data_IF_305958808447
#
_entry.id   IF_305958808447
#
_cell.length_a   1.000
_cell.length_b   1.000
_cell.length_c   1.000
_cell.angle_alpha   90.00
_cell.angle_beta   90.00
_cell.angle_gamma   90.00
#
_symmetry.space_group_name_H-M   'P 1'
#
loop_
_entity.id
_entity.type
_entity.pdbx_description
1 polymer ?
#
# COMPACT_ATOMS: atom_id res chain seq x y z
N UNK A 1 -0.88 -21.11 -1.68
CA UNK A 1 -2.56 -20.71 -0.52
C UNK A 1 -2.15 -20.06 0.61
N UNK A 2 -1.54 -20.08 1.27
CA UNK A 2 -1.55 -18.65 2.79
C UNK A 2 -2.42 -17.22 1.86
N UNK A 3 -0.73 -16.89 1.01
CA UNK A 3 -0.50 -15.43 0.67
C UNK A 3 -2.16 -15.13 -0.48
N UNK A 4 -2.18 -15.98 -1.40
CA UNK A 4 -3.72 -16.10 -1.92
C UNK A 4 -4.99 -14.95 -1.11
N UNK A 5 -4.97 -16.50 -0.28
CA UNK A 5 -6.27 -16.47 0.46
C UNK A 5 -5.98 -15.25 1.39
N UNK A 6 -5.41 -15.03 1.81
CA UNK A 6 -4.51 -13.36 2.60
C UNK A 6 -5.20 -12.30 2.02
N UNK A 7 -4.58 -11.99 0.28
CA UNK A 7 -4.43 -11.36 -0.80
C UNK A 7 -6.28 -11.14 -1.24
N UNK A 8 -6.99 -12.67 -1.23
CA UNK A 8 -8.36 -12.48 -1.81
C UNK A 8 -9.06 -11.65 -0.54
N UNK A 9 -8.82 -12.06 1.18
CA UNK A 9 -9.89 -10.97 1.82
C UNK A 9 -9.57 -10.10 2.23
N UNK A 10 -7.92 -9.40 1.66
CA UNK A 10 -7.62 -8.01 2.11
C UNK A 10 -8.35 -7.29 0.52
N UNK A 11 -8.33 -7.75 -0.43
CA UNK A 11 -8.79 -6.79 -1.76
C UNK A 11 -10.62 -6.94 -2.33
N UNK A 12 -11.25 -8.14 -1.84
CA UNK A 12 -12.32 -8.63 -2.16
C UNK A 12 -13.25 -8.52 -1.04
N UNK A 13 -15.24 -8.15 -1.50
CA UNK A 13 -15.86 -7.76 -0.09
C UNK A 13 -16.51 -9.01 0.15
N UNK A 14 -16.63 -9.77 -0.61
CA UNK A 14 -16.71 -11.44 -0.54
C UNK A 14 -15.80 -12.28 -1.72
N UNK A 15 -16.45 -13.81 -1.01
CA UNK A 15 -14.92 -14.65 -1.50
C UNK A 15 -16.40 -16.24 -1.33
N UNK A 16 -15.90 -16.58 -3.09
CA UNK A 16 -16.39 -18.07 -3.00
C UNK A 16 -15.60 -19.21 -2.89
N UNK A 17 -15.61 -20.29 -2.90
CA UNK A 17 -14.37 -21.22 -3.26
C UNK A 17 -15.15 -22.63 -3.49
N UNK A 18 -14.69 -22.73 -4.94
CA UNK A 18 -15.08 -24.40 -5.49
C UNK A 18 -16.50 -24.45 -6.11
N UNK A 19 -17.27 -23.58 -6.29
CA UNK A 19 -18.37 -23.24 -6.56
C UNK A 19 -19.34 -23.16 -5.73
N UNK A 20 -19.01 -23.13 -4.61
CA UNK A 20 -19.50 -23.26 -3.34
C UNK A 20 -20.62 -22.24 -3.02
N UNK A 21 -21.37 -21.61 -1.66
CA UNK A 21 -22.13 -20.51 -1.78
C UNK A 21 -20.83 -19.02 -1.45
N UNK A 22 -21.86 -17.94 -1.62
CA UNK A 22 -20.91 -16.55 -0.83
C UNK A 22 -20.59 -16.98 0.82
N UNK A 23 -19.30 -16.55 0.52
CA UNK A 23 -18.69 -16.74 1.96
C UNK A 23 -18.19 -14.66 2.76
N UNK A 24 -18.61 -14.22 3.75
CA UNK A 24 -17.42 -13.17 4.21
C UNK A 24 -16.01 -13.23 3.61
N UNK A 25 -15.89 -12.42 3.36
CA UNK A 25 -14.20 -12.14 2.93
C UNK A 25 -13.44 -12.84 4.45
N UNK A 26 -14.02 -12.71 5.62
CA UNK A 26 -13.23 -13.22 6.73
C UNK A 26 -12.83 -14.80 6.16
N UNK A 27 -13.55 -15.42 5.80
CA UNK A 27 -13.85 -16.63 5.55
C UNK A 27 -12.13 -17.15 4.56
N UNK A 28 -11.71 -15.91 3.96
CA UNK A 28 -10.34 -15.87 3.19
C UNK A 28 -9.29 -15.82 4.05
N UNK A 29 -9.60 -15.81 5.55
CA UNK A 29 -8.42 -14.85 6.93
C UNK A 29 -8.21 -16.21 7.06
N UNK A 30 -9.53 -16.68 7.75
CA UNK A 30 -9.53 -18.36 7.93
C UNK A 30 -8.47 -19.08 7.67
N UNK A 31 -8.98 -19.43 6.10
CA UNK A 31 -8.33 -20.05 4.91
C UNK A 31 -6.90 -20.25 4.90
N UNK A 32 -6.49 -18.64 5.41
CA UNK A 32 -5.19 -18.46 5.27
C UNK A 32 -4.23 -18.97 6.09
N UNK A 33 -4.91 -18.95 7.65
CA UNK A 33 -4.25 -19.15 8.85
C UNK A 33 -4.01 -20.63 8.51
N UNK A 34 -5.06 -21.58 8.51
CA UNK A 34 -4.80 -23.14 8.44
C UNK A 34 -3.80 -22.92 7.19
N UNK A 35 -3.44 -22.75 5.98
CA UNK A 35 -1.98 -22.49 5.32
C UNK A 35 -1.30 -22.29 5.71
N UNK A 36 -0.98 -21.04 6.99
CA UNK A 36 0.24 -20.65 7.34
C UNK A 36 0.83 -21.17 8.64
N UNK A 37 -0.14 -22.09 8.95
CA UNK A 37 0.07 -22.98 10.35
C UNK A 37 0.62 -24.08 9.65
N UNK A 38 0.32 -24.85 8.53
CA UNK A 38 1.05 -25.69 7.65
C UNK A 38 2.36 -25.93 7.15
N UNK A 39 2.00 -24.34 6.46
CA UNK A 39 3.67 -23.96 6.52
C UNK A 39 4.56 -23.72 7.64
N UNK A 40 4.52 -23.20 8.83
CA UNK A 40 5.23 -23.36 9.87
C UNK A 40 5.70 -25.00 10.19
N UNK A 41 4.46 -25.67 9.82
CA UNK A 41 4.32 -27.75 10.26
C UNK A 41 5.44 -27.89 9.57
N UNK A 42 5.48 -27.76 8.05
CA UNK A 42 6.30 -27.91 7.28
C UNK A 42 7.71 -27.83 7.05
N UNK A 43 8.19 -26.12 7.38
CA UNK A 43 9.20 -25.64 7.67
C UNK A 43 9.87 -26.59 8.78
N UNK A 44 9.07 -26.67 9.56
CA UNK A 44 10.08 -27.57 11.23
C UNK A 44 10.29 -28.52 10.39
N UNK A 45 9.16 -28.67 9.75
CA UNK A 45 10.10 -30.65 9.47
C UNK A 45 10.94 -30.59 8.50
N UNK A 46 11.21 -29.69 7.41
CA UNK A 46 12.01 -29.47 6.56
C UNK A 46 13.21 -28.91 7.04
N UNK A 47 13.52 -28.45 8.81
CA UNK A 47 14.55 -27.58 9.07
C UNK A 47 14.78 -26.39 8.21
N UNK A 48 13.19 -25.41 7.56
CA UNK A 48 13.64 -24.42 7.16
C UNK A 48 13.05 -23.32 7.59
N UNK A 49 13.73 -22.26 8.09
CA UNK A 49 13.42 -21.45 9.39
C UNK A 49 12.89 -19.88 8.57
N UNK A 50 13.30 -19.96 7.07
CA UNK A 50 12.33 -19.03 6.47
C UNK A 50 10.59 -18.98 5.56
N UNK A 51 10.33 -20.46 6.10
CA UNK A 51 8.72 -20.84 5.92
C UNK A 51 8.24 -20.91 7.17
N UNK A 52 8.93 -20.94 8.07
CA UNK A 52 8.69 -20.56 9.62
C UNK A 52 8.14 -19.71 10.04
N UNK A 53 9.24 -18.31 9.58
CA UNK A 53 9.06 -17.14 9.47
C UNK A 53 7.97 -16.67 9.24
N UNK A 54 8.32 -16.79 7.84
CA UNK A 54 6.77 -16.38 6.67
C UNK A 54 5.54 -16.59 7.17
N UNK A 55 5.24 -18.36 7.75
CA UNK A 55 3.84 -18.24 8.41
C UNK A 55 3.76 -17.83 9.48
N UNK A 56 4.23 -17.65 10.46
CA UNK A 56 4.49 -16.44 11.39
C UNK A 56 3.78 -15.06 10.83
N UNK A 57 4.82 -14.24 10.13
CA UNK A 57 4.25 -13.28 9.11
C UNK A 57 2.80 -13.32 9.07
N UNK A 58 2.33 -14.18 8.00
CA UNK A 58 1.25 -14.67 7.28
C UNK A 58 0.06 -14.55 8.44
N UNK A 59 0.42 -15.26 8.93
CA UNK A 59 -0.70 -15.35 10.59
C UNK A 59 -1.02 -14.01 10.90
N UNK A 60 -0.07 -13.49 11.37
CA UNK A 60 0.19 -11.78 11.81
C UNK A 60 -0.67 -11.17 10.73
N UNK A 61 -0.45 -11.41 9.66
CA UNK A 61 -1.26 -10.34 8.67
C UNK A 61 -3.15 -10.90 8.40
N UNK A 62 -2.98 -12.32 8.27
CA UNK A 62 -4.51 -12.79 8.63
C UNK A 62 -5.50 -12.33 9.86
N UNK A 63 -4.68 -12.46 11.00
CA UNK A 63 -5.52 -12.18 12.33
C UNK A 63 -5.29 -10.26 12.48
N UNK A 64 -5.14 -9.62 11.70
CA UNK A 64 -5.57 -8.43 11.48
C UNK A 64 -6.28 -8.43 10.61
N UNK A 65 -6.89 -9.21 9.61
CA UNK A 65 -7.47 -9.38 8.82
C UNK A 65 -9.01 -9.74 9.76
N UNK A 66 -8.85 -10.35 10.55
CA UNK A 66 -10.20 -11.00 11.47
C UNK A 66 -9.87 -9.75 12.81
N UNK A 67 -9.36 -8.96 12.78
CA UNK A 67 -9.18 -7.85 13.61
C UNK A 67 -8.75 -8.64 15.23
N UNK A 68 -8.33 -9.81 15.40
CA UNK A 68 -7.70 -10.19 16.77
C UNK A 68 -6.36 -9.79 16.46
N UNK A 69 -6.44 -8.61 17.31
CA UNK A 69 -4.94 -7.91 17.71
C UNK A 69 -3.89 -8.87 18.71
N UNK A 70 -4.21 -9.57 19.32
CA UNK A 70 -3.53 -10.35 20.23
C UNK A 70 -2.94 -11.42 19.75
N UNK A 71 -3.50 -12.04 19.07
CA UNK A 71 -2.97 -13.33 17.82
C UNK A 71 -1.82 -12.66 17.00
N UNK A 72 -2.39 -11.57 16.34
CA UNK A 72 -1.71 -10.87 15.21
C UNK A 72 0.00 -10.39 15.78
N UNK A 73 -0.16 -9.56 17.11
CA UNK A 73 0.96 -9.19 17.94
C UNK A 73 1.58 -10.50 18.29
N UNK A 74 1.22 -11.75 18.95
CA UNK A 74 1.88 -12.62 19.12
C UNK A 74 2.58 -13.18 17.96
N UNK A 75 1.82 -13.42 16.79
CA UNK A 75 2.67 -14.03 15.94
C UNK A 75 3.77 -13.03 15.32
N UNK A 76 3.46 -11.67 15.23
CA UNK A 76 4.29 -10.73 14.79
C UNK A 76 5.67 -10.32 15.47
N UNK A 77 5.43 -10.50 16.67
CA UNK A 77 6.48 -10.98 17.56
C UNK A 77 7.73 -12.14 17.15
N UNK A 78 7.29 -13.58 16.31
CA UNK A 78 8.32 -14.15 15.92
C UNK A 78 9.04 -14.08 14.60
N UNK A 79 9.26 -12.48 14.31
CA UNK A 79 9.48 -12.78 12.94
C UNK A 79 10.29 -11.28 13.05
N UNK A 80 12.00 -11.68 13.02
CA UNK A 80 13.14 -10.77 13.14
C UNK A 80 12.52 -10.27 11.83
N UNK A 81 12.95 -8.22 12.57
CA UNK A 81 13.05 -6.97 11.45
C UNK A 81 13.13 -7.26 10.13
N UNK A 82 14.19 -7.85 9.81
CA UNK A 82 15.14 -7.81 8.44
C UNK A 82 14.45 -8.67 7.74
N UNK A 83 13.63 -9.67 8.19
CA UNK A 83 12.87 -10.63 8.06
C UNK A 83 11.83 -10.91 6.46
N UNK A 84 12.51 -11.23 4.98
CA UNK A 84 11.63 -10.88 3.94
C UNK A 84 11.50 -12.03 2.76
N UNK A 85 10.02 -12.19 2.71
CA UNK A 85 9.89 -13.44 1.67
C UNK A 85 9.06 -12.79 0.42
N UNK A 86 9.53 -12.97 -0.76
CA UNK A 86 8.95 -12.01 -2.04
C UNK A 86 8.45 -12.85 -3.04
N UNK A 87 7.31 -12.66 -3.48
CA UNK A 87 6.93 -12.86 -5.08
C UNK A 87 8.14 -13.34 -6.39
N UNK A 88 8.38 -13.79 -6.60
CA UNK A 88 9.79 -13.89 -7.25
C UNK A 88 9.19 -13.73 -8.93
N UNK A 89 9.64 -12.50 -9.58
CA UNK A 89 9.72 -11.85 -10.78
C UNK A 89 10.87 -12.65 -11.83
N UNK A 90 10.51 -12.94 -12.82
CA UNK A 90 12.00 -13.39 -14.13
C UNK A 90 11.23 -12.67 -15.28
N UNK A 91 11.82 -11.67 -16.12
CA UNK A 91 11.89 -11.03 -17.05
C UNK A 91 11.31 -11.79 -18.40
N UNK A 92 11.71 -13.08 -18.48
CA UNK A 92 10.82 -13.99 -19.61
C UNK A 92 9.94 -15.12 -19.34
N UNK A 93 9.21 -14.64 -18.04
CA UNK A 93 8.15 -15.74 -17.87
C UNK A 93 7.42 -14.78 -16.81
N UNK A 94 7.30 -14.48 -16.08
CA UNK A 94 6.74 -14.14 -14.66
C UNK A 94 6.87 -12.13 -14.45
N UNK A 95 6.67 -11.57 -15.49
CA UNK A 95 7.24 -9.91 -15.43
C UNK A 95 6.23 -9.03 -14.77
N UNK A 96 7.26 -8.66 -13.83
CA UNK A 96 7.03 -7.76 -12.93
C UNK A 96 6.42 -6.83 -13.74
N UNK A 97 5.08 -6.18 -13.50
CA UNK A 97 3.78 -5.79 -14.17
C UNK A 97 3.97 -4.00 -13.93
N UNK A 98 4.70 -3.80 -12.83
CA UNK A 98 4.99 -2.71 -12.32
C UNK A 98 5.78 -1.40 -12.78
N UNK A 99 7.08 -2.65 -13.17
CA UNK A 99 7.74 -1.85 -14.27
C UNK A 99 7.38 -1.85 -15.53
N UNK A 100 6.49 -2.66 -16.36
CA UNK A 100 5.83 -2.53 -17.42
C UNK A 100 5.01 -1.43 -17.39
N UNK A 101 4.15 -1.25 -16.11
CA UNK A 101 3.08 0.27 -16.51
C UNK A 101 3.75 1.56 -16.39
N UNK A 102 5.36 1.30 -15.57
CA UNK A 102 5.60 2.74 -14.90
C UNK A 102 6.59 2.89 -16.01
N UNK A 103 7.83 2.24 -16.09
CA UNK A 103 9.16 1.91 -16.85
C UNK A 103 8.87 2.11 -18.56
N UNK A 104 7.98 1.14 -18.93
CA UNK A 104 7.24 0.55 -20.34
C UNK A 104 6.53 1.38 -21.13
N UNK A 105 5.44 1.70 -20.22
CA UNK A 105 4.31 2.86 -20.86
C UNK A 105 3.90 3.98 -20.33
N UNK A 106 4.78 4.40 -19.07
CA UNK A 106 3.87 5.29 -18.48
C UNK A 106 2.47 5.43 -18.10
N UNK A 107 1.74 4.39 -17.71
CA UNK A 107 0.82 4.54 -17.47
C UNK A 107 0.22 4.48 -16.07
N UNK A 108 1.11 4.25 -15.06
CA UNK A 108 0.96 4.56 -13.74
C UNK A 108 2.19 5.57 -13.32
N UNK A 109 2.19 6.18 -12.90
CA UNK A 109 3.15 7.51 -12.23
C UNK A 109 2.34 8.24 -10.89
N UNK A 110 4.05 8.42 -10.78
CA UNK A 110 3.62 9.75 -8.67
C UNK A 110 3.29 10.71 -9.07
N UNK A 111 3.11 11.13 -9.87
CA UNK A 111 2.60 12.60 -10.09
C UNK A 111 0.75 12.77 -9.74
N UNK A 112 0.56 13.77 -8.78
CA UNK A 112 -0.07 14.15 -8.11
C UNK A 112 -0.58 12.89 -7.40
N UNK A 113 0.09 11.82 -6.91
CA UNK A 113 -0.42 11.16 -6.12
C UNK A 113 0.09 11.52 -4.11
N UNK A 114 -0.44 10.77 -3.21
CA UNK A 114 -0.26 10.90 -1.71
C UNK A 114 1.49 11.43 -1.58
N UNK A 115 1.94 10.48 -2.08
CA UNK A 115 3.63 9.92 -2.21
C UNK A 115 4.35 11.42 -2.62
N UNK A 116 4.18 11.91 -3.88
CA UNK A 116 4.66 13.04 -4.51
C UNK A 116 4.07 14.36 -3.76
N UNK A 117 3.41 14.62 -3.35
CA UNK A 117 2.84 15.44 -3.01
C UNK A 117 2.69 15.42 -1.17
N UNK A 118 2.81 14.56 -0.55
CA UNK A 118 2.89 14.66 1.00
C UNK A 118 4.05 14.22 1.64
N UNK A 119 4.27 12.97 1.37
CA UNK A 119 5.04 12.37 1.91
C UNK A 119 6.30 12.06 1.10
N UNK A 120 6.93 12.44 -0.14
CA UNK A 120 7.80 12.74 -0.64
C UNK A 120 7.89 13.69 -1.92
N UNK A 121 7.86 15.31 -1.08
CA UNK A 121 6.62 16.49 -1.91
C UNK A 121 8.11 16.98 -2.55
N UNK A 122 7.45 17.93 -3.43
CA UNK A 122 8.50 18.77 -4.71
C UNK A 122 9.93 19.39 -3.94
N UNK A 123 9.69 19.79 -3.07
CA UNK A 123 11.07 20.11 -1.84
C UNK A 123 11.96 19.28 -1.84
N UNK A 124 11.45 18.30 -1.81
CA UNK A 124 12.65 16.81 -1.20
C UNK A 124 13.18 16.20 -2.91
N UNK A 125 12.86 16.91 -4.50
CA UNK A 125 13.24 16.57 -5.28
C UNK A 125 14.23 17.08 -5.76
N UNK A 126 15.41 16.93 -5.77
CA UNK A 126 16.63 17.78 -6.21
C UNK A 126 17.31 16.95 -7.64
N UNK A 127 18.13 17.73 -8.37
CA UNK A 127 18.19 17.01 -9.73
C UNK A 127 16.65 15.99 -10.44
N UNK A 128 15.94 16.01 -10.42
CA UNK A 128 14.98 15.43 -10.55
C UNK A 128 14.59 14.04 -10.15
N UNK A 129 15.29 13.86 -8.81
CA UNK A 129 14.95 12.52 -8.07
C UNK A 129 14.88 12.65 -6.77
N UNK A 130 13.91 12.08 -6.22
CA UNK A 130 13.61 12.13 -5.11
C UNK A 130 14.68 11.42 -3.93
N UNK A 131 14.51 12.68 -3.12
CA UNK A 131 16.12 12.91 -1.80
C UNK A 131 15.12 12.63 -0.56
N UNK A 132 13.91 12.73 -0.52
CA UNK A 132 12.87 12.63 0.52
C UNK A 132 13.00 11.11 1.23
N UNK A 133 12.08 10.52 1.61
CA UNK A 133 11.68 9.32 2.07
C UNK A 133 12.79 7.98 1.43
N UNK A 134 13.39 7.21 1.65
CA UNK A 134 14.43 6.53 0.83
C UNK A 134 13.42 5.02 0.39
N UNK A 135 12.59 4.87 1.00
CA UNK A 135 11.38 3.69 0.68
C UNK A 135 10.71 3.95 -0.79
N UNK A 136 10.36 5.47 -1.29
CA UNK A 136 9.57 5.71 -2.14
C UNK A 136 10.72 6.24 -3.26
N UNK A 137 11.26 5.53 -3.94
CA UNK A 137 12.72 6.33 -4.61
C UNK A 137 11.36 6.83 -5.84
N UNK A 138 11.86 7.79 -6.90
CA UNK A 138 11.10 8.20 -7.89
C UNK A 138 11.67 9.18 -8.64
N UNK A 139 12.12 9.21 -10.31
CA UNK A 139 12.18 10.21 -10.82
C UNK A 139 11.10 10.92 -11.81
N UNK A 140 11.33 12.29 -11.88
CA UNK A 140 10.56 13.48 -12.83
C UNK A 140 11.43 13.11 -13.99
N UNK A 141 10.24 12.35 -14.98
CA UNK A 141 10.33 12.27 -16.43
C UNK A 141 10.22 13.57 -17.13
N UNK A 142 8.95 14.54 -16.59
CA UNK A 142 8.59 15.38 -17.12
C UNK A 142 8.50 16.78 -16.03
N UNK A 143 8.50 17.78 -16.19
CA UNK A 143 7.61 18.99 -15.12
C UNK A 143 6.59 18.90 -15.72
N UNK A 144 5.81 19.26 -14.21
CA UNK A 144 4.51 19.90 -14.38
C UNK A 144 4.69 21.61 -14.05
N UNK A 145 4.92 22.03 -15.19
CA UNK A 145 4.81 23.52 -14.53
C UNK A 145 4.01 24.43 -14.38
N UNK A 146 2.72 23.75 -14.24
CA UNK A 146 1.55 24.54 -14.18
C UNK A 146 1.60 24.72 -12.54
N UNK A 147 1.30 25.79 -11.87
CA UNK A 147 0.97 25.61 -10.00
C UNK A 147 -0.29 26.07 -9.54
N UNK A 148 -1.24 26.14 -10.72
CA UNK A 148 -2.89 26.52 -10.93
C UNK A 148 -3.41 25.24 -9.80
N UNK A 149 -4.40 25.39 -9.23
CA UNK A 149 -5.53 24.49 -8.22
C UNK A 149 -6.75 24.95 -9.08
N UNK A 150 -7.08 24.15 -9.73
CA UNK A 150 -7.30 22.91 -10.49
C UNK A 150 -5.84 23.04 -11.34
N UNK A 151 -5.36 22.46 -11.55
CA UNK A 151 -3.94 22.17 -12.76
C UNK A 151 -4.77 22.17 -13.80
N UNK A 152 -3.76 23.13 -14.65
CA UNK A 152 -4.84 23.07 -16.07
C UNK A 152 -3.58 22.37 -17.15
N UNK A 153 -4.67 21.18 -17.27
CA UNK A 153 -4.09 20.21 -18.41
C UNK A 153 -3.68 20.94 -19.74
N UNK A 154 -3.58 21.60 -20.06
CA UNK A 154 -3.31 22.28 -21.22
C UNK A 154 -2.32 23.42 -21.03
N UNK A 155 -1.25 23.50 -20.15
CA UNK A 155 -0.12 24.24 -20.10
C UNK A 155 0.61 23.25 -20.14
N UNK A 156 0.40 22.20 -20.19
CA UNK A 156 0.91 20.95 -21.05
C UNK A 156 2.62 20.34 -20.02
N UNK A 157 4.20 19.78 -20.80
CA UNK A 157 4.82 19.22 -19.20
C UNK A 157 5.63 19.10 -20.37
N UNK A 158 6.96 19.56 -19.65
CA UNK A 158 8.12 19.80 -20.18
C UNK A 158 9.45 18.60 -19.93
N UNK A 159 9.74 18.18 -20.89
CA UNK A 159 10.54 17.26 -20.57
C UNK A 159 11.92 17.60 -19.48
N UNK A 160 12.21 16.50 -18.62
CA UNK A 160 13.54 16.85 -17.83
C UNK A 160 15.00 16.87 -18.36
N UNK A 161 14.76 15.41 -19.65
CA UNK A 161 15.93 15.08 -20.35
C UNK A 161 16.83 13.88 -19.53
N UNK A 162 16.06 13.35 -18.02
CA UNK A 162 16.22 12.54 -17.09
C UNK A 162 16.06 10.96 -17.90
N UNK A 163 15.26 10.76 -17.87
CA UNK A 163 14.54 9.75 -18.54
C UNK A 163 14.76 9.47 -20.16
N UNK A 164 14.84 7.92 -20.42
CA UNK A 164 15.14 7.79 -21.91
C UNK A 164 14.30 6.38 -21.99
N UNK A 165 14.54 6.43 -23.69
CA UNK A 165 13.87 5.29 -24.04
C UNK A 165 11.89 5.04 -23.99
N UNK A 166 11.08 4.81 -25.12
CA UNK A 166 9.72 4.91 -24.99
C UNK A 166 9.20 4.08 -23.67
N UNK A 167 8.65 4.89 -22.99
CA UNK A 167 7.47 4.75 -22.26
C UNK A 167 8.87 5.27 -20.83
N UNK A 168 10.21 4.56 -19.94
CA UNK A 168 10.71 5.52 -19.11
C UNK A 168 10.93 6.33 -19.48
N UNK A 169 11.50 7.15 -20.74
CA UNK A 169 11.62 8.70 -21.10
C UNK A 169 10.34 9.66 -21.88
N UNK A 170 9.16 8.76 -21.28
CA UNK A 170 8.41 9.71 -21.73
C UNK A 170 8.36 10.90 -20.33
N UNK A 171 7.85 11.80 -21.00
CA UNK A 171 8.02 12.61 -20.40
C UNK A 171 6.40 13.46 -19.81
N UNK A 172 5.02 12.78 -20.43
CA UNK A 172 3.61 12.56 -19.95
C UNK A 172 3.25 11.36 -19.49
N UNK A 173 2.33 11.30 -18.69
CA UNK A 173 1.85 9.97 -18.88
C UNK A 173 0.97 9.49 -20.24
N UNK A 174 0.41 8.22 -20.33
CA UNK A 174 0.40 7.45 -21.61
C UNK A 174 -1.24 8.49 -21.66
N UNK A 175 -1.99 9.03 -21.48
CA UNK A 175 -3.00 9.82 -21.63
C UNK A 175 -2.47 10.82 -22.57
N UNK A 176 -0.75 11.62 -22.49
CA UNK A 176 -0.49 12.48 -22.89
C UNK A 176 -0.47 14.25 -22.54
N UNK A 177 -1.48 13.96 -21.13
CA UNK A 177 -2.05 15.05 -20.52
C UNK A 177 -1.03 15.29 -19.50
N UNK A 178 -0.89 14.37 -18.10
CA UNK A 178 -0.19 14.59 -16.72
C UNK A 178 1.19 14.31 -17.22
N UNK A 179 2.26 14.81 -16.43
CA UNK A 179 3.60 14.78 -15.65
C UNK A 179 3.76 12.99 -15.84
N UNK A 180 4.35 12.75 -16.08
CA UNK A 180 5.22 11.25 -15.98
C UNK A 180 6.36 11.14 -14.68
N UNK A 181 6.32 10.95 -13.44
CA UNK A 181 7.09 10.74 -12.25
C UNK A 181 6.98 9.40 -12.37
N UNK A 182 8.37 8.83 -12.87
CA UNK A 182 8.55 7.30 -12.64
C UNK A 182 9.23 6.84 -11.41
N UNK A 183 8.81 5.68 -11.25
CA UNK A 183 8.91 4.80 -9.65
C UNK A 183 9.94 3.94 -9.86
N UNK A 184 11.04 4.34 -9.50
CA UNK A 184 12.14 3.70 -9.11
C UNK A 184 12.57 2.51 -8.30
N UNK A 185 11.30 2.24 -7.46
CA UNK A 185 11.87 1.02 -6.58
C UNK A 185 11.66 -0.38 -7.22
N UNK A 186 11.29 -0.42 -8.81
CA UNK A 186 11.79 -1.94 -9.32
C UNK A 186 11.76 -1.22 -10.69
N UNK A 187 13.12 -1.59 -10.92
CA UNK A 187 13.58 -0.68 -11.98
C UNK A 187 14.17 -2.00 -13.20
N UNK A 188 13.44 -3.38 -13.06
CA UNK A 188 13.48 -4.32 -13.94
C UNK A 188 12.42 -5.07 -13.77
N UNK A 189 12.18 -5.34 -15.42
CA UNK A 189 10.79 -6.93 -15.28
C UNK A 189 11.32 -8.00 -14.50
N UNK A 190 12.10 -8.05 -13.71
CA UNK A 190 12.53 -9.00 -12.85
C UNK A 190 12.97 -8.75 -11.48
N UNK A 191 11.95 -7.69 -11.29
CA UNK A 191 12.40 -7.39 -10.18
C UNK A 191 11.24 -8.29 -9.14
N UNK A 192 12.00 -8.59 -7.66
CA UNK A 192 10.73 -9.23 -7.14
C UNK A 192 9.69 -8.48 -6.28
N UNK A 193 8.51 -8.94 -5.68
CA UNK A 193 7.63 -8.04 -4.73
C UNK A 193 7.37 -8.60 -3.52
N UNK A 194 7.75 -7.95 -2.56
CA UNK A 194 7.48 -8.22 -1.43
C UNK A 194 6.12 -8.69 -0.54
N UNK A 195 6.51 -9.51 -0.21
CA UNK A 195 5.07 -10.41 0.28
C UNK A 195 4.95 -10.39 1.84
N UNK A 196 5.69 -10.96 2.67
CA UNK A 196 5.78 -10.64 4.01
C UNK A 196 6.91 -10.40 4.37
N UNK A 197 6.90 -8.99 5.14
CA UNK A 197 8.22 -8.68 6.05
C UNK A 197 8.48 -7.93 7.61
N UNK A 198 9.33 -8.04 7.86
CA UNK A 198 9.64 -7.71 9.24
C UNK A 198 9.33 -6.91 10.18
N UNK A 199 9.26 -6.04 8.64
CA UNK A 199 9.26 -4.20 8.81
C UNK A 199 7.39 -4.06 8.93
N UNK A 200 6.32 -5.03 8.47
CA UNK A 200 5.23 -5.20 8.09
C UNK A 200 4.58 -5.42 9.65
N UNK A 201 5.67 -6.76 10.33
CA UNK A 201 5.21 -6.89 11.34
C UNK A 201 5.17 -5.85 12.19
N UNK A 202 6.29 -5.30 12.70
CA UNK A 202 6.38 -3.86 13.40
C UNK A 202 5.44 -2.93 13.24
N UNK A 203 4.98 -3.16 11.83
CA UNK A 203 3.98 -1.61 11.66
C UNK A 203 2.60 -2.36 12.76
N UNK A 204 2.33 -3.48 12.44
CA UNK A 204 1.31 -4.52 12.83
C UNK A 204 1.42 -4.02 14.68
N UNK A 205 2.57 -3.90 14.79
CA UNK A 205 2.83 -3.77 16.66
C UNK A 205 2.62 -2.41 17.09
N UNK A 206 3.19 -1.75 16.01
CA UNK A 206 2.85 -0.10 16.18
C UNK A 206 1.54 0.10 16.11
N UNK A 207 0.36 -0.30 15.44
CA UNK A 207 -0.80 0.04 14.85
C UNK A 207 -1.51 -0.61 16.38
N UNK A 208 -1.06 -1.90 17.06
CA UNK A 208 -2.09 -1.65 18.44
C UNK A 208 -1.58 -0.96 18.95
N UNK A 209 0.01 -1.16 19.01
CA UNK A 209 0.39 0.28 20.32
C UNK A 209 -0.45 1.46 20.25
N UNK A 210 -0.97 2.43 18.95
CA UNK A 210 -1.93 3.19 18.42
C UNK A 210 -3.61 3.05 19.49
N UNK A 211 -4.12 1.52 18.83
CA UNK A 211 -5.25 1.31 19.66
C UNK A 211 -5.33 0.78 20.99
N UNK A 212 -4.40 1.46 21.73
CA UNK A 212 -3.94 1.09 22.85
C UNK A 212 -3.31 2.07 23.66
N UNK A 213 -3.00 2.99 22.73
CA UNK A 213 -2.66 4.41 23.29
C UNK A 213 -0.99 4.11 23.78
N UNK A 214 -0.37 3.38 23.65
CA UNK A 214 0.88 3.05 24.13
C UNK A 214 2.19 3.51 23.36
N UNK A 215 2.37 4.97 23.55
CA UNK A 215 2.97 6.10 22.77
C UNK A 215 4.56 5.46 22.85
N UNK A 216 4.93 4.28 23.96
CA UNK A 216 6.15 3.85 23.68
C UNK A 216 6.59 2.83 23.07
N UNK A 217 6.50 2.27 23.18
CA UNK A 217 5.73 0.91 22.22
C UNK A 217 5.91 1.08 20.64
N UNK A 218 4.98 2.39 20.24
CA UNK A 218 4.75 3.19 18.95
C UNK A 218 5.97 3.58 18.40
N UNK A 219 6.57 4.78 19.28
CA UNK A 219 7.93 5.33 18.55
C UNK A 219 8.89 4.27 18.43
N UNK A 220 9.32 3.04 19.59
CA UNK A 220 10.07 1.93 19.32
C UNK A 220 9.93 1.25 18.07
N UNK A 221 9.00 1.05 17.83
CA UNK A 221 8.40 -0.06 16.74
C UNK A 221 8.39 0.69 15.13
N UNK A 222 8.15 1.91 15.09
CA UNK A 222 8.21 3.09 13.90
C UNK A 222 9.61 3.26 13.61
N UNK A 223 10.70 3.66 14.68
CA UNK A 223 11.89 3.49 14.43
C UNK A 223 12.71 2.41 14.20
N UNK A 224 12.28 1.31 14.43
CA UNK A 224 12.95 -0.26 14.01
C UNK A 224 12.42 0.10 12.33
N UNK A 225 11.27 0.39 11.87
CA UNK A 225 11.40 0.07 10.72
C UNK A 225 11.85 1.47 9.82
N UNK A 226 12.05 2.38 10.21
CA UNK A 226 12.50 3.48 9.39
C UNK A 226 13.93 3.56 9.44
N UNK A 227 14.70 2.90 10.43
CA UNK A 227 16.18 2.68 10.67
C UNK A 227 16.20 1.62 9.70
N UNK A 228 15.31 0.38 9.38
CA UNK A 228 16.01 -0.37 8.23
C UNK A 228 16.15 -0.17 7.07
N UNK A 229 15.23 0.93 6.69
CA UNK A 229 14.98 1.43 4.99
C UNK A 229 16.11 2.90 5.77
N UNK A 230 16.49 3.10 6.21
CA UNK A 230 18.05 4.18 6.14
C UNK A 230 17.34 5.60 6.42
N UNK A 231 16.10 5.75 6.88
CA UNK A 231 15.45 7.29 6.86
C UNK A 231 15.37 7.62 8.65
N UNK A 232 16.54 7.40 9.35
CA UNK A 232 16.42 7.70 10.67
C UNK A 232 15.02 7.43 11.72
N UNK A 233 15.31 8.03 12.80
CA UNK A 233 14.38 7.98 13.78
C UNK A 233 13.13 8.89 13.48
N UNK A 234 12.14 8.97 13.82
CA UNK A 234 10.89 10.08 13.97
C UNK A 234 11.54 11.42 14.46
N UNK A 235 11.30 12.45 14.08
CA UNK A 235 11.79 13.99 13.79
C UNK A 235 10.93 14.43 15.30
N UNK A 236 11.88 15.31 15.56
CA UNK A 236 11.43 16.43 16.55
C UNK A 236 9.55 16.69 16.57
N UNK A 237 9.22 16.97 15.31
CA UNK A 237 7.94 17.01 14.92
C UNK A 237 7.29 15.79 15.18
N UNK A 238 7.25 14.78 14.54
CA UNK A 238 6.72 13.80 14.97
C UNK A 238 6.50 13.28 16.20
N UNK A 239 7.52 13.38 17.05
CA UNK A 239 7.42 13.09 18.75
C UNK A 239 6.65 14.11 19.14
N UNK A 240 6.32 15.41 18.80
CA UNK A 240 5.65 16.36 19.35
C UNK A 240 4.20 15.71 18.91
N UNK A 241 3.69 15.66 17.50
CA UNK A 241 2.55 14.47 16.69
C UNK A 241 2.33 13.39 17.82
N UNK A 242 3.02 12.13 18.14
CA UNK A 242 3.11 11.47 18.96
C UNK A 242 2.17 11.94 20.22
N UNK A 243 2.51 12.63 21.07
CA UNK A 243 2.78 13.38 22.17
C UNK A 243 0.81 13.32 22.67
N UNK A 244 0.46 14.17 21.17
CA UNK A 244 -1.21 14.33 20.99
C UNK A 244 -2.08 12.41 21.31
N UNK A 245 -0.98 11.61 21.72
CA UNK A 245 -1.88 10.71 21.74
C UNK A 245 -2.22 9.49 20.27
N UNK A 246 -3.52 8.83 20.14
CA UNK A 246 -3.49 8.58 19.59
C UNK A 246 -4.53 8.84 18.01
N UNK A 247 -5.26 9.83 18.66
CA UNK A 247 -5.77 10.87 17.89
C UNK A 247 -6.62 10.07 16.84
N UNK A 248 -6.73 10.90 15.50
CA UNK A 248 -7.59 10.35 14.19
C UNK A 248 -6.73 10.26 12.79
N UNK A 249 -7.09 9.15 12.08
CA UNK A 249 -6.67 9.35 11.08
C UNK A 249 -7.40 11.01 10.02
N UNK A 250 -6.09 11.59 10.03
CA UNK A 250 -6.73 12.95 9.32
C UNK A 250 -6.64 13.43 7.98
N UNK A 251 -7.32 12.70 7.07
CA UNK A 251 -7.14 13.21 5.34
C UNK A 251 -8.09 14.30 5.44
N UNK A 252 -7.06 15.59 4.81
CA UNK A 252 -8.42 16.66 4.22
C UNK A 252 -9.04 16.48 3.11
N UNK A 253 -9.63 15.61 2.54
CA UNK A 253 -10.45 16.05 1.26
C UNK A 253 -11.26 16.83 0.68
N UNK A 254 -10.30 18.12 0.41
CA UNK A 254 -10.67 18.85 -0.03
C UNK A 254 -11.29 18.59 -1.05
N UNK A 255 -12.92 19.57 -1.10
CA UNK A 255 -13.93 20.27 -1.78
C UNK A 255 -13.15 20.96 -2.73
N UNK A 256 -12.26 22.02 -2.05
CA UNK A 256 -11.57 22.96 -3.17
C UNK A 256 -10.58 22.71 -3.13
N UNK A 257 -9.40 23.27 -4.55
CA UNK A 257 -8.22 22.76 -4.43
C UNK A 257 -7.18 23.90 -4.10
N UNK A 258 -7.51 24.79 -2.81
CA UNK A 258 -7.51 25.70 -1.80
C UNK A 258 -5.53 25.40 -1.80
N UNK A 259 -4.71 26.50 -1.60
CA UNK A 259 -3.32 26.16 -1.54
C UNK A 259 -2.98 26.06 -0.24
N UNK A 260 -3.90 25.74 1.05
CA UNK A 260 -3.29 25.59 2.28
C UNK A 260 -4.19 24.16 2.16
N UNK A 261 -5.11 23.77 1.76
CA UNK A 261 -5.62 22.39 1.75
C UNK A 261 -4.50 21.46 2.08
N UNK A 262 -4.23 20.83 3.50
CA UNK A 262 -3.21 19.85 3.55
C UNK A 262 -3.53 18.25 3.49
N UNK A 263 -3.33 17.70 2.41
CA UNK A 263 -3.56 16.75 2.27
C UNK A 263 -3.69 15.03 3.45
N UNK A 264 -2.95 15.66 4.47
CA UNK A 264 -2.93 14.91 5.43
C UNK A 264 -2.03 15.46 6.69
N UNK A 265 -2.75 16.31 7.70
CA UNK A 265 -1.95 16.77 8.69
C UNK A 265 -1.69 15.41 9.51
N UNK A 266 0.04 15.77 9.79
CA UNK A 266 0.81 14.28 10.60
C UNK A 266 0.86 15.08 12.09
N UNK A 267 -0.41 15.33 13.18
CA UNK A 267 -0.56 15.49 14.32
C UNK A 267 -0.62 14.51 15.12
N UNK A 268 -0.93 13.03 15.03
CA UNK A 268 -1.13 12.00 16.14
C UNK A 268 -0.35 10.69 15.72
N UNK A 269 -0.59 10.03 16.47
CA UNK A 269 0.38 8.45 15.76
C UNK A 269 -0.77 7.89 14.68
N UNK A 270 -1.78 8.05 14.79
CA UNK A 270 -2.63 7.60 13.66
C UNK A 270 -2.75 7.96 12.19
N UNK A 271 -2.05 9.26 12.13
CA UNK A 271 -1.28 9.81 10.75
C UNK A 271 -0.25 9.34 10.66
N UNK A 272 0.88 9.25 11.71
CA UNK A 272 2.32 8.80 11.61
C UNK A 272 1.91 7.54 11.06
N UNK A 273 1.54 6.56 11.25
CA UNK A 273 1.39 5.41 11.02
C UNK A 273 0.60 5.35 9.72
N UNK A 274 -0.27 6.21 9.63
CA UNK A 274 -0.69 5.63 7.72
C UNK A 274 0.39 6.26 7.33
N UNK A 275 1.02 7.41 7.35
CA UNK A 275 2.78 7.69 6.63
C UNK A 275 3.20 6.70 6.72
N UNK A 276 3.88 6.12 7.53
CA UNK A 276 4.48 5.35 7.72
C UNK A 276 4.44 3.32 7.31
N UNK A 277 2.87 3.32 6.74
CA UNK A 277 2.23 2.18 6.29
C UNK A 277 2.39 2.49 4.77
N UNK A 278 2.00 3.75 4.08
CA UNK A 278 2.30 4.07 2.97
C UNK A 278 3.19 4.06 2.68
N UNK A 279 4.29 4.29 2.92
CA UNK A 279 5.82 4.11 2.76
C UNK A 279 6.76 2.94 2.64
N UNK A 280 6.15 2.55 3.04
CA UNK A 280 6.35 0.81 3.57
C UNK A 280 6.20 -0.09 2.46
N UNK A 281 4.67 0.41 2.28
CA UNK A 281 4.28 -0.68 1.56
C UNK A 281 3.73 -0.07 0.20
N UNK A 282 5.05 0.69 -0.16
CA UNK A 282 4.44 1.58 -1.32
C UNK A 282 4.65 0.42 -2.43
N UNK A 283 3.69 0.41 -3.52
CA UNK A 283 3.99 -0.48 -4.89
C UNK A 283 4.01 -1.94 -4.25
N UNK A 284 3.13 -2.59 -2.96
CA UNK A 284 3.59 -4.00 -3.20
C UNK A 284 1.80 -4.48 -2.68
N UNK A 285 1.04 -3.71 -3.02
CA UNK A 285 -0.93 -4.23 -3.36
C UNK A 285 -1.22 -3.99 -1.83
N UNK A 286 -0.41 -4.00 -0.67
CA UNK A 286 -1.19 -3.65 0.63
C UNK A 286 -2.41 -2.95 1.37
N UNK A 287 -2.04 -1.65 0.30
CA UNK A 287 -2.23 -0.62 1.26
C UNK A 287 -4.14 -0.87 1.28
N UNK A 288 -4.62 -1.20 -0.02
CA UNK A 288 -6.01 -1.24 -0.02
C UNK A 288 -7.44 -1.69 1.04
N UNK A 289 -6.04 -2.29 1.83
CA UNK A 289 -6.77 -3.12 2.93
C UNK A 289 -6.80 -2.03 3.99
N UNK A 290 -5.91 -1.22 4.55
CA UNK A 290 -5.76 -1.05 4.93
C UNK A 290 -6.82 0.95 4.95
N UNK A 291 -6.87 1.46 3.82
CA UNK A 291 -7.92 2.12 3.62
C UNK A 291 -9.32 1.82 3.62
N UNK A 292 -9.71 0.13 3.98
CA UNK A 292 -11.02 -0.35 4.02
C UNK A 292 -10.98 -0.32 5.63
N UNK A 293 -10.44 -0.96 6.25
CA UNK A 293 -10.41 -1.39 7.68
C UNK A 293 -10.29 -0.40 8.44
N UNK A 294 -9.49 1.03 8.04
CA UNK A 294 -9.41 2.32 8.57
C UNK A 294 -11.00 2.90 8.33
N UNK A 295 -11.41 2.41 7.68
CA UNK A 295 -12.44 3.92 6.90
C UNK A 295 -11.99 4.84 7.07
N UNK A 296 -10.71 4.79 6.03
CA UNK A 296 -9.72 5.60 6.37
C UNK A 296 -10.50 7.09 4.84
N UNK A 297 -10.24 8.30 5.20
CA UNK A 297 -10.92 9.59 4.87
C UNK A 297 -10.91 9.82 3.58
N UNK A 298 -9.83 9.70 3.33
CA UNK A 298 -9.33 9.45 1.37
C UNK A 298 -10.25 8.61 0.59
N UNK A 299 -10.92 7.57 1.37
CA UNK A 299 -11.89 6.74 0.55
C UNK A 299 -13.34 7.79 0.29
N UNK A 300 -13.76 9.27 0.85
CA UNK A 300 -14.62 9.76 0.98
C UNK A 300 -14.77 10.70 -0.18
N UNK A 301 -13.80 10.32 -1.35
CA UNK A 301 -14.02 10.70 -2.75
C UNK A 301 -13.05 12.45 -2.80
N UNK A 302 -13.38 13.46 -3.19
CA UNK A 302 -12.86 14.83 -2.82
C UNK A 302 -11.62 14.63 -4.42
N UNK A 303 -10.88 16.13 -4.32
CA UNK A 303 -9.89 16.56 -5.77
C UNK A 303 -8.78 16.00 -5.68
N UNK A 304 -8.23 14.39 -6.12
CA UNK A 304 -6.73 14.60 -6.12
C UNK A 304 -6.36 14.90 -7.84
N UNK A 305 -7.20 14.72 -9.04
CA UNK A 305 -6.76 15.52 -9.85
C UNK A 305 -7.66 16.02 -10.71
N UNK A 306 -9.33 16.20 -10.55
CA UNK A 306 -10.54 16.68 -10.87
C UNK A 306 -11.60 17.15 -9.79
N UNK A 307 -12.34 17.92 -9.83
CA UNK A 307 -13.52 17.85 -8.88
C UNK A 307 -14.62 16.84 -8.84
N UNK A 308 -14.39 16.62 -7.28
CA UNK A 308 -16.08 16.13 -6.97
C UNK A 308 -16.06 14.78 -6.91
N UNK A 309 -15.11 13.53 -6.93
CA UNK A 309 -15.32 12.27 -7.03
C UNK A 309 -16.08 11.98 -5.64
N UNK A 310 -17.06 10.94 -5.93
CA UNK A 310 -17.91 10.05 -5.12
C UNK A 310 -16.59 9.28 -4.17
N UNK A 311 -17.32 8.96 -3.05
CA UNK A 311 -16.43 8.05 -2.19
C UNK A 311 -15.79 6.35 -3.13
N UNK A 312 -15.15 6.37 -2.65
CA UNK A 312 -13.94 5.62 -3.49
C UNK A 312 -14.44 3.86 -3.34
N UNK A 313 -15.08 3.43 -4.10
CA UNK A 313 -14.62 1.15 -3.71
C UNK A 313 -13.69 1.32 -2.76
N UNK A 314 -13.77 0.63 -1.21
CA UNK A 314 -12.95 0.18 -0.76
C UNK A 314 -12.54 -1.44 -0.45
N UNK A 315 -13.04 -2.36 -1.62
CA UNK A 315 -13.35 -3.40 -2.14
C UNK A 315 -13.14 -3.72 -3.22
N UNK A 316 -13.34 -4.82 -4.00
CA UNK A 316 -13.81 -5.48 -4.93
C UNK A 316 -14.91 -6.18 -5.15
N UNK A 317 -16.09 -6.10 -6.33
CA UNK A 317 -17.20 -7.31 -6.13
C UNK A 317 -16.27 -8.56 -6.45
N UNK A 318 -17.63 -9.26 -6.08
CA UNK A 318 -17.15 -10.83 -6.90
C UNK A 318 -17.33 -10.52 -8.39
N UNK A 319 -16.20 -10.89 -9.05
CA UNK A 319 -16.24 -11.11 -10.53
C UNK A 319 -17.48 -11.33 -11.36
N UNK A 320 -17.73 -10.99 -11.83
CA UNK A 320 -19.25 -11.18 -12.77
C UNK A 320 -19.39 -12.86 -13.75
N UNK A 321 -17.98 -13.54 -13.78
CA UNK A 321 -17.89 -14.41 -14.53
C UNK A 321 -18.52 -15.60 -12.97
N UNK A 322 -18.35 -15.30 -11.97
CA UNK A 322 -18.47 -16.38 -11.19
C UNK A 322 -19.74 -16.03 -10.70
N UNK A 323 -20.44 -14.94 -10.97
CA UNK A 323 -21.84 -14.98 -10.70
C UNK A 323 -22.75 -16.19 -12.19
N UNK A 324 -22.22 -15.84 -13.26
CA UNK A 324 -22.63 -16.82 -14.71
C UNK A 324 -22.48 -18.59 -14.35
N UNK A 325 -21.30 -18.94 -13.92
CA UNK A 325 -20.68 -20.12 -13.38
C UNK A 325 -20.64 -20.99 -12.45
N UNK A 326 -21.36 -20.26 -11.57
CA UNK A 326 -21.31 -20.95 -9.88
C UNK A 326 -23.04 -20.71 -9.90
N UNK A 327 -23.70 -21.80 -10.33
CA UNK A 327 -24.98 -22.52 -10.05
C UNK A 327 -25.52 -21.64 -8.60
N UNK A 328 -24.95 -21.56 -7.69
CA UNK A 328 -24.96 -21.62 -6.07
C UNK A 328 -25.31 -20.54 -5.77
N UNK A 329 -24.75 -19.02 -6.47
CA UNK A 329 -24.66 -17.80 -6.26
C UNK A 329 -25.34 -17.00 -7.53
N UNK A 330 -25.72 -17.64 -8.28
CA UNK A 330 -26.24 -16.91 -9.77
C UNK A 330 -27.70 -15.97 -9.66
N UNK A 331 -28.34 -16.45 -8.54
CA UNK A 331 -30.11 -15.44 -7.98
C UNK A 331 -29.43 -14.99 -6.94
N UNK A 332 -28.04 -14.35 -6.18
CA UNK A 332 -27.84 -13.78 -4.86
C UNK A 332 -27.52 -12.21 -5.38
N UNK A 333 -27.77 -11.62 -3.77
CA UNK A 333 -27.78 -10.25 -4.14
C UNK A 333 -26.29 -9.70 -5.00
N UNK A 334 -25.58 -10.31 -4.80
CA UNK A 334 -24.01 -9.84 -5.19
C UNK A 334 -23.62 -9.69 -6.63
N UNK A 335 -24.83 -11.01 -6.96
CA UNK A 335 -24.87 -11.12 -8.92
C UNK A 335 -25.35 -10.07 -9.78
N UNK A 336 -26.90 -9.47 -8.34
CA UNK A 336 -28.04 -9.04 -9.04
C UNK A 336 -28.19 -7.17 -8.71
N UNK A 337 -27.51 -6.80 -8.12
CA UNK A 337 -27.44 -5.22 -7.13
C UNK A 337 -25.97 -4.78 -7.93
N UNK A 338 -25.69 -3.98 -9.05
CA UNK A 338 -24.92 -3.00 -9.04
C UNK A 338 -24.89 -1.44 -8.04
#
# INVERSE_FOLDING_TARGET
>A
MGTAHQRLGENFCDVVYDKGPVQPRTASFDSAIIAFNKAKSIGGAANAQKYIDAGWGGLAQAYVGLGDWGSAVAAAGNVGTDFLIEAIYHQAANSNQVYNETWGRAEVGVWATPIARQYNKASDVVNYKSTGDPRVPYTVCGSWNDTNRPPDVTLGVTPTGTCTGQGSGATQGAGGLTAHHRQDKYTSRGANVPTITGTEMRLIEAENAVRSGDQATFITKINLVRNHYGSGDLSADDLLAVANGAGALNWDNCSTWAADCDVNEINDMWSILDRERYMTLWLEGRRFWDLFRWDHPFLNGGTLIGPGEARRASCMPIPEIECTLNENIANHSVCTGG
#
